data_IF_282094317327
#
_entry.id   IF_282094317327
#
_cell.length_a   1.000
_cell.length_b   1.000
_cell.length_c   1.000
_cell.angle_alpha   90.00
_cell.angle_beta   90.00
_cell.angle_gamma   90.00
#
_symmetry.space_group_name_H-M   'P 1'
#
loop_
_entity.id
_entity.type
_entity.pdbx_description
1 polymer ?
#
# COMPACT_ATOMS: atom_id res chain seq x y z
N UNK A 1 -24.61 13.07 -6.82
CA UNK A 1 -23.86 12.57 -5.74
C UNK A 1 -22.66 11.64 -6.76
N UNK A 2 -21.62 12.17 -6.86
CA UNK A 2 -20.45 11.81 -7.11
C UNK A 2 -19.84 10.20 -7.69
N UNK A 3 -19.30 9.67 -8.72
CA UNK A 3 -19.10 8.21 -8.85
C UNK A 3 -17.31 8.00 -8.98
N UNK A 4 -17.01 7.21 -8.25
CA UNK A 4 -15.12 6.63 -8.33
C UNK A 4 -15.35 5.41 -9.11
N UNK A 5 -14.68 4.87 -9.83
CA UNK A 5 -14.19 3.62 -10.27
C UNK A 5 -13.07 3.43 -9.42
N UNK A 6 -12.98 2.19 -8.68
CA UNK A 6 -12.13 1.64 -7.91
C UNK A 6 -11.41 0.37 -7.98
N UNK A 7 -10.51 0.41 -8.04
CA UNK A 7 -9.62 -0.94 -8.54
C UNK A 7 -8.99 -0.91 -6.94
N UNK A 8 -9.11 -2.57 -6.50
CA UNK A 8 -8.08 -2.91 -5.64
C UNK A 8 -9.20 -2.74 -4.15
N UNK A 9 -10.28 -2.65 -4.50
CA UNK A 9 -11.60 -2.71 -3.08
C UNK A 9 -11.36 -4.04 -2.67
N UNK A 10 -11.28 -4.67 -3.10
CA UNK A 10 -11.17 -5.79 -1.99
C UNK A 10 -9.84 -6.45 -1.24
N UNK A 11 -9.25 -5.69 -1.29
CA UNK A 11 -7.20 -5.45 -0.61
C UNK A 11 -7.52 -4.71 0.58
N UNK A 12 -6.43 -5.32 1.21
CA UNK A 12 -6.08 -4.24 2.41
C UNK A 12 -6.39 -2.88 2.20
N UNK A 13 -5.96 -2.21 1.78
CA UNK A 13 -6.03 -0.65 1.70
C UNK A 13 -7.33 -0.40 1.22
N UNK A 14 -7.93 -1.22 -0.07
CA UNK A 14 -8.87 -0.58 -0.92
C UNK A 14 -10.28 -0.94 -0.24
N UNK A 15 -10.41 -1.84 0.74
CA UNK A 15 -11.40 -2.04 1.62
C UNK A 15 -11.86 -1.03 2.37
N UNK A 16 -10.79 -0.44 3.32
CA UNK A 16 -11.15 0.86 4.23
C UNK A 16 -11.57 1.87 3.48
N UNK A 17 -10.83 1.88 2.60
CA UNK A 17 -10.94 2.89 1.47
C UNK A 17 -11.84 2.64 0.71
N UNK A 18 -12.81 1.95 0.43
CA UNK A 18 -13.96 1.56 0.28
C UNK A 18 -15.12 1.74 1.49
N UNK A 19 -15.04 1.90 2.59
CA UNK A 19 -16.11 2.26 3.47
C UNK A 19 -16.18 3.32 3.57
N UNK A 20 -14.29 4.42 3.60
CA UNK A 20 -14.53 5.82 3.70
C UNK A 20 -14.63 6.60 2.63
N UNK A 21 -15.08 6.17 0.99
CA UNK A 21 -15.64 6.67 0.09
C UNK A 21 -17.22 6.51 0.34
N UNK A 22 -17.98 5.69 0.86
CA UNK A 22 -19.13 5.47 0.93
C UNK A 22 -19.72 6.48 2.35
N UNK A 23 -18.74 6.61 3.44
CA UNK A 23 -19.40 7.57 4.11
C UNK A 23 -19.15 9.30 4.13
N UNK A 24 -18.05 9.74 2.92
CA UNK A 24 -17.67 10.67 2.61
C UNK A 24 -18.97 10.97 1.56
N UNK A 25 -19.69 9.84 1.22
CA UNK A 25 -21.38 10.36 -0.01
C UNK A 25 -20.78 10.14 -1.08
N UNK A 26 -19.56 9.04 -1.38
CA UNK A 26 -19.49 8.81 -3.10
C UNK A 26 -20.10 7.63 -3.68
N UNK A 27 -20.59 7.37 -4.79
CA UNK A 27 -20.69 5.97 -5.23
C UNK A 27 -19.76 5.21 -5.39
N UNK A 28 -19.58 4.33 -5.67
CA UNK A 28 -18.59 3.68 -5.34
C UNK A 28 -18.90 2.03 -6.93
N UNK A 29 -18.48 2.44 -7.98
CA UNK A 29 -18.40 1.06 -8.86
C UNK A 29 -16.79 0.80 -8.02
N UNK A 30 -16.65 -0.77 -8.30
CA UNK A 30 -15.49 -1.14 -7.47
C UNK A 30 -14.94 -2.70 -8.40
N UNK A 31 -13.59 -2.55 -8.95
CA UNK A 31 -13.88 -3.90 -9.51
C UNK A 31 -13.40 -5.05 -8.76
N UNK A 32 -13.27 -6.07 -9.15
CA UNK A 32 -13.59 -7.31 -8.04
C UNK A 32 -13.46 -8.91 -8.95
N UNK A 33 -12.39 -9.33 -8.60
CA UNK A 33 -12.44 -10.76 -9.13
C UNK A 33 -13.35 -12.08 -8.88
N UNK A 34 -13.82 -11.93 -8.01
CA UNK A 34 -14.60 -12.45 -7.22
C UNK A 34 -16.48 -12.47 -6.57
N UNK A 35 -17.03 -12.73 -6.67
CA UNK A 35 -18.25 -12.50 -6.33
C UNK A 35 -18.41 -11.77 -4.99
N UNK A 36 -19.03 -10.16 -4.77
CA UNK A 36 -19.24 -9.82 -3.07
C UNK A 36 -20.18 -9.75 -2.95
N UNK A 37 -20.63 -9.75 -1.75
CA UNK A 37 -21.96 -9.58 -1.19
C UNK A 37 -22.50 -7.59 -1.72
N UNK A 38 -23.51 -8.22 -1.44
CA UNK A 38 -24.21 -6.40 -2.07
C UNK A 38 -23.87 -5.56 -1.35
N UNK A 39 -23.78 -4.27 -1.00
CA UNK A 39 -23.23 -3.09 -0.38
C UNK A 39 -23.96 -2.12 -0.70
N UNK A 40 -24.64 -1.28 0.17
CA UNK A 40 -24.85 -0.35 -0.22
C UNK A 40 -24.27 1.00 -0.41
N UNK A 41 -24.32 1.84 -1.95
CA UNK A 41 -23.18 2.95 -2.36
C UNK A 41 -22.47 2.09 -3.26
N UNK A 42 -22.25 0.84 -3.55
CA UNK A 42 -21.48 0.43 -4.49
C UNK A 42 -21.82 -0.78 -5.50
N UNK A 43 -21.38 -0.45 -6.44
CA UNK A 43 -21.82 -1.42 -7.76
C UNK A 43 -20.52 -1.79 -8.00
N UNK A 44 -20.71 -3.35 -7.91
CA UNK A 44 -19.46 -4.23 -8.09
C UNK A 44 -19.32 -4.56 -9.75
N UNK A 45 -17.80 -4.28 -10.25
CA UNK A 45 -17.96 -5.05 -11.48
C UNK A 45 -17.00 -6.29 -11.76
N UNK A 46 -17.42 -6.97 -11.95
CA UNK A 46 -16.42 -7.97 -12.16
C UNK A 46 -15.86 -8.14 -13.52
N UNK A 47 -14.24 -8.42 -12.98
CA UNK A 47 -13.37 -8.69 -13.92
C UNK A 47 -12.25 -8.33 -13.61
N UNK A 48 -11.02 -7.77 -14.33
CA UNK A 48 -9.59 -7.96 -13.59
C UNK A 48 -8.84 -6.68 -14.25
N UNK A 49 -7.51 -6.35 -14.03
CA UNK A 49 -6.79 -5.46 -14.35
C UNK A 49 -6.25 -6.03 -15.88
N UNK A 50 -6.52 -6.83 -16.30
CA UNK A 50 -6.76 -7.47 -17.40
C UNK A 50 -7.48 -7.66 -18.86
N UNK A 51 -8.83 -7.25 -18.19
CA UNK A 51 -9.70 -7.27 -18.82
C UNK A 51 -10.06 -5.89 -19.28
N UNK A 52 -9.86 -5.16 -20.42
CA UNK A 52 -10.12 -4.21 -20.73
C UNK A 52 -11.67 -3.93 -20.98
N UNK A 53 -12.37 -4.39 -21.30
CA UNK A 53 -13.84 -4.51 -21.09
C UNK A 53 -14.77 -4.70 -19.60
N UNK A 54 -13.77 -4.90 -18.61
CA UNK A 54 -14.75 -4.91 -17.41
C UNK A 54 -14.16 -3.51 -16.89
N UNK A 55 -12.46 -2.65 -17.60
CA UNK A 55 -12.37 -1.50 -17.07
C UNK A 55 -12.91 -0.10 -17.63
N UNK A 56 -13.63 -0.45 -19.01
CA UNK A 56 -14.24 0.61 -19.72
C UNK A 56 -15.34 0.61 -19.10
N UNK A 57 -16.48 -0.82 -18.43
CA UNK A 57 -17.29 -0.48 -17.65
C UNK A 57 -17.54 -0.55 -16.35
N UNK A 58 -16.22 -0.43 -15.66
CA UNK A 58 -15.40 0.20 -14.12
C UNK A 58 -15.92 1.82 -14.54
N UNK A 59 -15.16 2.12 -15.59
CA UNK A 59 -14.92 3.69 -15.44
C UNK A 59 -16.18 4.67 -15.98
N UNK A 60 -17.66 3.91 -16.96
CA UNK A 60 -18.67 4.33 -17.28
C UNK A 60 -19.15 5.23 -16.17
N UNK A 61 -19.68 6.29 -16.03
CA UNK A 61 -20.06 7.42 -15.95
C UNK A 61 -19.59 7.73 -14.51
N UNK A 62 -17.93 7.38 -14.03
CA UNK A 62 -17.81 7.92 -13.03
C UNK A 62 -17.07 9.09 -13.25
N UNK A 63 -16.72 10.15 -12.34
CA UNK A 63 -16.70 10.90 -11.99
C UNK A 63 -14.55 11.22 -11.80
N UNK A 64 -13.89 9.89 -11.43
CA UNK A 64 -13.23 9.81 -10.89
C UNK A 64 -12.47 8.29 -10.94
N UNK A 65 -11.17 8.25 -10.95
CA UNK A 65 -10.76 6.68 -10.95
C UNK A 65 -9.80 6.66 -9.47
N UNK A 66 -10.13 5.86 -8.44
CA UNK A 66 -9.08 5.58 -7.66
C UNK A 66 -8.30 4.46 -8.00
N UNK A 67 -7.02 3.80 -7.98
CA UNK A 67 -5.91 3.26 -8.13
C UNK A 67 -5.15 2.78 -7.17
N UNK A 68 -5.82 1.79 -6.67
CA UNK A 68 -5.57 1.24 -5.58
C UNK A 68 -5.01 -0.35 -5.32
N UNK A 69 -5.12 -1.16 -6.83
CA UNK A 69 -4.62 -1.71 -6.96
C UNK A 69 -3.34 -1.89 -7.28
N UNK A 70 -2.66 -3.39 -7.20
CA UNK A 70 -1.25 -3.84 -7.14
C UNK A 70 -0.91 -4.75 -6.89
N UNK A 71 0.32 -5.41 -7.47
CA UNK A 71 0.90 -6.62 -6.82
C UNK A 71 2.34 -6.23 -5.78
N UNK A 72 2.06 -6.74 -4.85
CA UNK A 72 3.24 -6.46 -3.76
C UNK A 72 4.37 -7.69 -3.32
N UNK A 73 3.46 -8.88 -3.84
CA UNK A 73 4.42 -10.36 -3.88
C UNK A 73 4.30 -10.64 -5.40
N UNK A 74 5.04 -11.17 -6.17
CA UNK A 74 5.15 -11.88 -7.46
C UNK A 74 6.05 -13.11 -7.17
N UNK A 75 6.11 -13.93 -7.80
CA UNK A 75 7.31 -14.99 -8.08
C UNK A 75 8.38 -14.30 -8.81
N UNK A 76 7.99 -13.26 -9.85
CA UNK A 76 9.13 -12.73 -10.54
C UNK A 76 8.76 -11.48 -11.53
N UNK A 77 9.69 -11.05 -12.10
CA UNK A 77 9.47 -9.64 -12.74
C UNK A 77 8.08 -9.39 -13.32
N UNK A 78 7.61 -10.77 -14.21
CA UNK A 78 6.76 -11.35 -15.43
C UNK A 78 5.16 -10.46 -14.31
N UNK A 79 5.50 -11.25 -13.09
CA UNK A 79 3.81 -11.16 -12.36
C UNK A 79 3.60 -9.92 -11.68
N UNK A 80 5.08 -8.41 -11.23
CA UNK A 80 4.90 -7.44 -11.46
C UNK A 80 4.30 -6.91 -12.46
N UNK A 81 5.45 -6.92 -13.55
CA UNK A 81 4.82 -5.76 -14.96
C UNK A 81 3.63 -6.30 -15.10
N UNK A 82 2.83 -7.38 -15.36
CA UNK A 82 1.01 -7.82 -15.46
C UNK A 82 0.51 -6.86 -14.67
N UNK A 83 0.51 -7.09 -13.18
CA UNK A 83 -0.12 -6.35 -11.93
C UNK A 83 0.02 -5.23 -12.10
N UNK A 84 1.06 -4.44 -11.61
CA UNK A 84 1.41 -3.07 -11.53
C UNK A 84 1.59 -2.62 -12.83
N UNK A 85 2.40 -2.73 -13.98
CA UNK A 85 2.45 -1.58 -15.19
C UNK A 85 1.39 -1.81 -16.36
N UNK A 86 1.43 -3.38 -16.39
CA UNK A 86 0.22 -3.55 -17.76
C UNK A 86 -1.06 -2.88 -17.00
N UNK A 87 -1.58 -3.46 -16.00
CA UNK A 87 -2.53 -3.35 -14.88
C UNK A 87 -2.91 -1.83 -15.43
N UNK A 88 -2.01 -1.15 -14.35
CA UNK A 88 -2.28 0.66 -14.79
C UNK A 88 -2.09 1.14 -16.08
N UNK A 89 -1.56 0.43 -17.02
CA UNK A 89 -1.91 1.33 -18.40
C UNK A 89 -3.10 0.81 -18.97
N UNK A 90 -3.52 -0.20 -18.78
CA UNK A 90 -5.13 -0.07 -19.17
C UNK A 90 -6.07 0.74 -18.52
N UNK A 91 -6.06 0.82 -16.88
CA UNK A 91 -6.94 1.66 -16.26
C UNK A 91 -6.77 2.97 -16.12
N UNK A 92 -5.41 2.99 -16.59
CA UNK A 92 -5.24 5.00 -17.28
C UNK A 92 -6.51 5.07 -19.04
N UNK A 93 -6.15 3.78 -19.82
CA UNK A 93 -6.79 4.21 -21.31
C UNK A 93 -8.34 3.73 -20.94
N UNK A 94 -8.82 2.87 -20.11
CA UNK A 94 -10.07 3.17 -19.78
C UNK A 94 -10.51 4.35 -19.37
N UNK A 95 -9.84 5.03 -18.18
CA UNK A 95 -10.36 6.48 -17.80
C UNK A 95 -10.31 7.30 -19.18
N UNK A 96 -9.25 7.57 -19.68
CA UNK A 96 -8.83 8.61 -21.26
C UNK A 96 -10.34 8.81 -21.85
N UNK A 97 -10.80 6.68 -22.34
CA UNK A 97 -11.64 6.63 -23.01
C UNK A 97 -13.41 7.21 -22.50
N UNK A 98 -13.24 6.72 -21.08
CA UNK A 98 -14.35 7.49 -20.59
C UNK A 98 -14.79 8.83 -20.42
N UNK A 99 -13.88 9.75 -20.72
CA UNK A 99 -13.34 11.26 -20.63
C UNK A 99 -13.53 11.36 -19.03
N UNK A 100 -12.63 10.85 -18.11
CA UNK A 100 -12.38 10.90 -16.87
C UNK A 100 -11.04 11.78 -17.01
N UNK A 101 -11.10 13.08 -15.82
CA UNK A 101 -9.73 13.51 -15.74
C UNK A 101 -9.53 13.36 -14.87
N UNK A 102 -9.93 13.10 -13.43
CA UNK A 102 -9.31 13.12 -12.09
C UNK A 102 -8.87 11.78 -11.88
N UNK A 103 -7.39 11.35 -11.66
CA UNK A 103 -6.81 10.35 -11.28
C UNK A 103 -6.03 10.21 -10.06
N UNK A 104 -6.28 9.18 -8.64
CA UNK A 104 -5.51 9.40 -8.14
C UNK A 104 -5.14 7.42 -8.12
N UNK A 105 -3.77 7.72 -8.00
CA UNK A 105 -2.87 6.58 -8.01
C UNK A 105 -2.20 6.24 -6.75
N UNK A 106 -2.25 5.18 -6.02
CA UNK A 106 -1.42 4.47 -5.26
C UNK A 106 -0.16 4.17 -5.55
N UNK A 107 0.58 4.20 -5.34
CA UNK A 107 2.39 4.28 -5.63
C UNK A 107 2.64 3.31 -4.66
N UNK A 108 4.25 3.76 -4.02
CA UNK A 108 4.69 3.10 -2.59
C UNK A 108 5.99 3.68 -2.76
N UNK A 109 6.83 4.19 -1.74
CA UNK A 109 8.09 4.37 -1.24
C UNK A 109 9.34 3.85 -2.50
N UNK A 110 8.95 2.53 -2.57
CA UNK A 110 9.71 1.62 -3.05
C UNK A 110 10.22 2.33 -4.36
N UNK A 111 8.56 3.15 -4.72
CA UNK A 111 9.49 3.48 -7.00
C UNK A 111 10.31 4.57 -6.63
N UNK A 112 11.01 4.60 -5.15
CA UNK A 112 12.48 6.20 -5.73
C UNK A 112 13.71 5.31 -5.65
N UNK A 113 13.74 3.96 -5.55
CA UNK A 113 14.71 3.16 -5.61
C UNK A 113 13.92 1.94 -6.58
N UNK A 114 14.37 2.12 -7.46
CA UNK A 114 13.72 1.13 -8.55
C UNK A 114 14.73 0.32 -8.67
N UNK A 115 15.78 0.19 -8.49
CA UNK A 115 17.29 -0.73 -8.46
C UNK A 115 17.30 -1.57 -7.93
N UNK A 116 16.68 -1.35 -5.90
CA UNK A 116 16.35 -2.54 -4.97
C UNK A 116 15.80 -3.38 -5.03
N UNK A 117 14.61 -3.52 -5.96
CA UNK A 117 13.81 -4.72 -6.12
C UNK A 117 12.76 -4.81 -7.28
N UNK A 118 12.91 -5.79 -7.57
CA UNK A 118 11.52 -6.15 -8.58
C UNK A 118 10.10 -5.19 -8.69
N UNK A 119 9.64 -5.48 -7.38
CA UNK A 119 8.14 -4.56 -6.52
C UNK A 119 8.65 -3.07 -7.27
N UNK A 120 10.02 -2.37 -6.76
CA UNK A 120 9.85 -0.84 -6.65
C UNK A 120 10.45 -0.47 -8.22
N UNK A 121 11.22 -1.38 -8.61
CA UNK A 121 11.13 -0.84 -10.32
C UNK A 121 9.39 -0.94 -11.19
N UNK A 122 8.79 -2.36 -10.98
CA UNK A 122 7.63 -2.60 -10.85
C UNK A 122 6.42 -1.14 -10.67
N UNK A 123 6.50 -0.47 -9.74
CA UNK A 123 6.16 0.52 -9.19
C UNK A 123 6.47 2.20 -9.88
N UNK A 124 7.94 2.05 -10.05
CA UNK A 124 8.39 3.26 -10.59
C UNK A 124 7.78 3.39 -11.91
N UNK A 125 7.75 2.32 -12.74
CA UNK A 125 7.66 2.43 -14.20
C UNK A 125 5.74 2.67 -13.87
N UNK A 126 4.90 2.26 -13.21
CA UNK A 126 3.75 2.22 -13.31
C UNK A 126 3.52 3.77 -13.11
N UNK A 127 4.01 4.23 -11.89
CA UNK A 127 4.16 5.62 -11.97
C UNK A 127 4.30 6.58 -12.96
N UNK A 128 5.29 6.35 -13.81
CA UNK A 128 5.88 6.89 -15.25
C UNK A 128 4.75 6.89 -15.69
N UNK A 129 4.08 6.00 -16.47
CA UNK A 129 2.77 5.70 -17.19
C UNK A 129 1.65 6.65 -16.86
N UNK A 130 1.55 7.02 -15.10
CA UNK A 130 0.74 8.08 -14.70
C UNK A 130 1.39 9.50 -15.33
N UNK A 131 2.19 9.14 -14.29
CA UNK A 131 2.85 10.82 -14.65
C UNK A 131 2.99 11.51 -16.25
N UNK A 132 3.17 10.26 -16.89
CA UNK A 132 2.69 10.50 -18.62
C UNK A 132 1.60 11.31 -19.29
N UNK A 133 0.66 10.67 -18.52
CA UNK A 133 -0.88 10.46 -19.06
C UNK A 133 -1.20 12.42 -19.00
N UNK A 134 -2.07 12.60 -19.89
CA UNK A 134 -3.01 13.67 -20.12
C UNK A 134 -3.66 13.94 -19.20
N UNK A 135 -4.04 12.65 -18.09
CA UNK A 135 -5.37 12.83 -17.11
C UNK A 135 -4.84 14.22 -15.87
N UNK A 136 -5.53 14.50 -15.42
CA UNK A 136 -5.42 15.00 -13.79
C UNK A 136 -4.64 14.28 -12.67
N UNK A 137 -3.88 13.86 -12.55
CA UNK A 137 -3.10 12.63 -12.04
C UNK A 137 -2.65 13.39 -10.77
N UNK A 138 -2.97 11.98 -9.28
CA UNK A 138 -2.04 12.56 -8.08
C UNK A 138 -1.20 11.25 -7.82
N UNK A 139 -0.53 11.00 -7.26
CA UNK A 139 0.34 9.74 -6.94
C UNK A 139 0.81 10.04 -5.78
N UNK A 140 0.48 9.00 -4.49
CA UNK A 140 0.36 8.92 -3.13
C UNK A 140 1.73 7.74 -3.20
N UNK A 141 3.13 7.71 -2.46
CA UNK A 141 3.71 6.77 -2.40
C UNK A 141 3.95 6.40 -0.72
N UNK A 142 2.76 5.38 0.04
CA UNK A 142 2.75 5.57 0.88
C UNK A 142 3.77 4.24 1.19
N UNK A 143 4.57 4.65 2.96
CA UNK A 143 5.51 3.71 3.43
C UNK A 143 4.96 2.18 4.11
N UNK A 144 5.67 1.67 5.02
CA UNK A 144 4.71 0.46 5.40
C UNK A 144 3.43 1.00 5.94
N UNK A 145 2.34 0.49 5.77
CA UNK A 145 0.82 0.64 5.83
C UNK A 145 0.53 -1.10 6.59
N UNK A 146 0.44 -0.46 8.35
CA UNK A 146 -0.26 -1.15 8.99
C UNK A 146 -1.67 -0.96 9.32
N UNK A 147 -2.44 -1.73 10.08
CA UNK A 147 -3.82 -1.86 10.67
C UNK A 147 -4.67 -2.91 10.62
N UNK A 148 -5.88 -2.76 10.86
CA UNK A 148 -6.75 -4.36 11.24
C UNK A 148 -6.75 -4.63 9.89
N UNK A 149 -6.67 -6.19 10.13
CA UNK A 149 -6.40 -6.61 8.75
C UNK A 149 -5.54 -6.72 7.61
N UNK A 150 -4.19 -6.57 8.20
CA UNK A 150 -2.91 -6.50 7.65
C UNK A 150 -2.43 -7.57 7.83
N UNK A 151 -1.66 -8.82 6.68
CA UNK A 151 -1.35 -9.59 6.38
C UNK A 151 0.81 -9.69 6.83
N UNK A 152 0.73 -8.52 5.98
CA UNK A 152 2.61 -8.16 5.58
C UNK A 152 3.31 -8.03 6.83
N UNK A 153 2.40 -7.65 7.99
CA UNK A 153 3.67 -6.85 8.88
C UNK A 153 3.17 -8.23 10.28
N UNK A 154 1.84 -8.95 9.53
CA UNK A 154 1.30 -10.06 11.02
C UNK A 154 2.79 -10.78 11.32
N UNK A 155 3.55 -11.46 10.54
CA UNK A 155 4.74 -12.16 11.19
C UNK A 155 5.86 -11.37 12.42
N UNK A 156 5.71 -10.00 12.31
CA UNK A 156 6.61 -9.01 13.24
C UNK A 156 5.75 -9.07 14.31
N UNK A 157 4.56 -8.67 14.48
CA UNK A 157 3.41 -9.22 15.66
C UNK A 157 3.85 -10.28 16.40
N UNK A 158 3.81 -11.17 15.59
CA UNK A 158 3.90 -13.10 15.71
C UNK A 158 5.09 -13.10 16.65
N UNK A 159 6.25 -12.63 16.08
CA UNK A 159 7.24 -12.51 16.72
C UNK A 159 7.56 -12.18 17.66
N UNK A 160 7.24 -10.70 17.39
CA UNK A 160 7.18 -9.92 18.82
C UNK A 160 6.19 -10.16 20.38
N UNK A 161 5.47 -11.04 20.01
CA UNK A 161 4.90 -11.83 20.82
C UNK A 161 5.43 -12.99 21.85
N UNK A 162 6.53 -13.46 21.48
CA UNK A 162 7.04 -14.45 21.85
C UNK A 162 8.94 -14.34 22.07
N UNK A 163 8.39 -12.17 22.41
CA UNK A 163 9.52 -11.60 22.85
C UNK A 163 11.18 -11.17 22.09
N UNK A 164 10.43 -11.73 20.84
CA UNK A 164 11.75 -11.21 19.86
C UNK A 164 11.39 -10.34 18.89
N UNK A 165 12.53 -9.77 18.11
CA UNK A 165 12.16 -9.11 16.64
C UNK A 165 13.75 -9.65 16.25
N UNK A 166 13.44 -10.14 14.91
CA UNK A 166 14.93 -10.09 14.12
C UNK A 166 14.57 -8.99 13.08
N UNK A 167 15.61 -8.03 12.54
CA UNK A 167 15.84 -6.62 12.10
C UNK A 167 16.46 -6.94 10.98
N UNK A 168 16.69 -6.02 9.94
CA UNK A 168 17.28 -5.90 9.10
C UNK A 168 18.30 -5.19 9.41
N UNK A 169 19.84 -4.54 8.82
CA UNK A 169 20.64 -3.47 9.05
C UNK A 169 19.60 -2.57 10.18
N UNK A 170 20.63 -1.63 10.96
CA UNK A 170 20.39 -0.79 11.45
C UNK A 170 19.90 0.50 10.34
N UNK A 171 18.68 1.05 10.44
CA UNK A 171 17.78 2.34 9.48
C UNK A 171 16.40 2.58 9.86
N UNK A 172 15.55 3.21 9.40
CA UNK A 172 14.55 3.94 9.79
C UNK A 172 13.67 3.44 8.83
N UNK A 173 12.44 3.67 9.03
CA UNK A 173 11.21 3.57 8.44
C UNK A 173 9.95 4.71 8.56
N UNK A 174 9.54 5.17 7.90
CA UNK A 174 8.15 6.29 8.48
C UNK A 174 6.73 4.54 8.40
N UNK A 175 5.74 4.52 8.87
CA UNK A 175 4.94 3.80 8.80
C UNK A 175 3.71 4.97 8.88
N UNK A 176 2.24 4.21 8.34
CA UNK A 176 0.90 4.85 7.83
C UNK A 176 -0.36 3.78 8.39
N UNK A 177 -0.69 4.51 9.18
CA UNK A 177 -2.14 3.74 9.99
C UNK A 177 -3.40 3.73 8.16
N UNK A 178 -3.54 2.31 7.88
CA UNK A 178 -4.52 2.33 6.76
C UNK A 178 -5.77 3.45 6.60
N UNK A 179 -6.16 2.95 7.79
CA UNK A 179 -7.46 4.49 7.50
C UNK A 179 -6.60 5.86 7.30
N UNK A 180 -5.90 6.36 7.98
CA UNK A 180 -4.94 7.30 7.64
C UNK A 180 -4.99 7.53 6.38
N UNK A 181 -4.37 6.69 5.89
CA UNK A 181 -3.99 6.27 4.36
C UNK A 181 -5.37 6.60 3.44
N UNK A 182 -6.10 5.99 3.96
CA UNK A 182 -7.64 5.86 3.30
C UNK A 182 -8.27 7.36 3.41
N UNK A 183 -8.03 7.95 4.38
CA UNK A 183 -8.90 9.11 4.40
C UNK A 183 -8.08 9.85 3.57
N UNK A 184 -6.71 9.56 3.82
CA UNK A 184 -5.79 10.98 2.04
C UNK A 184 -6.68 10.64 1.05
N UNK A 185 -6.43 9.43 0.88
CA UNK A 185 -7.17 9.20 -0.53
C UNK A 185 -8.33 9.85 -1.22
N UNK A 186 -9.34 9.89 -0.01
CA UNK A 186 -10.41 10.26 -0.65
C UNK A 186 -10.61 11.57 -0.84
N UNK A 187 -9.42 12.55 0.18
CA UNK A 187 -9.25 13.51 0.45
C UNK A 187 -8.85 14.21 -1.15
N UNK A 188 -7.83 13.54 -1.45
CA UNK A 188 -7.02 13.38 -2.45
C UNK A 188 -8.28 13.81 -4.12
N UNK A 189 -8.94 12.95 -4.00
CA UNK A 189 -10.21 13.00 -4.96
C UNK A 189 -10.80 14.51 -5.41
N UNK A 190 -11.21 15.01 -4.35
CA UNK A 190 -12.12 16.18 -4.54
C UNK A 190 -10.95 17.64 -4.20
N UNK A 191 -9.98 17.18 -3.35
CA UNK A 191 -9.01 18.54 -3.24
C UNK A 191 -9.05 19.30 -4.08
N UNK A 192 -8.59 20.51 -4.38
CA UNK A 192 -7.77 21.68 -5.00
C UNK A 192 -6.66 21.48 -5.03
N UNK A 193 -5.29 21.82 -5.91
CA UNK A 193 -4.39 22.34 -6.15
C UNK A 193 -3.14 20.75 -5.42
N UNK A 194 -3.74 19.58 -5.72
CA UNK A 194 -3.07 18.27 -5.93
C UNK A 194 -3.03 17.58 -7.15
N UNK A 195 -3.10 18.76 -8.23
CA UNK A 195 -3.00 18.17 -9.71
C UNK A 195 -1.61 18.21 -9.86
N UNK A 196 -0.79 16.86 -10.91
CA UNK A 196 0.27 16.57 -11.18
C UNK A 196 1.32 16.22 -9.85
N UNK A 197 0.62 16.10 -8.40
CA UNK A 197 1.46 16.10 -7.56
C UNK A 197 1.79 14.65 -7.27
N UNK A 198 3.02 14.57 -6.53
CA UNK A 198 3.20 12.87 -6.15
C UNK A 198 3.71 13.47 -4.16
N UNK A 199 2.53 12.87 -3.69
CA UNK A 199 2.76 13.02 -2.07
C UNK A 199 3.17 11.38 -1.25
N UNK A 200 4.62 11.47 -0.36
CA UNK A 200 4.57 10.84 0.56
C UNK A 200 4.10 11.16 1.91
N UNK A 201 3.05 10.33 2.83
CA UNK A 201 2.58 10.71 3.98
C UNK A 201 2.68 9.44 5.06
N UNK A 202 3.20 9.53 5.91
CA UNK A 202 3.33 8.77 7.11
C UNK A 202 2.58 9.57 8.29
N UNK A 203 2.80 8.47 9.36
CA UNK A 203 2.38 9.22 10.82
C UNK A 203 2.41 10.40 11.96
N UNK A 204 3.28 11.24 10.81
CA UNK A 204 4.43 12.29 11.18
C UNK A 204 5.35 12.28 12.14
N UNK A 205 5.97 11.30 12.52
CA UNK A 205 6.90 10.89 13.36
C UNK A 205 8.00 11.44 12.73
N UNK A 206 8.56 12.47 13.66
CA UNK A 206 9.89 12.82 12.99
C UNK A 206 10.97 12.24 12.81
N UNK A 207 11.35 11.93 11.31
CA UNK A 207 12.35 11.51 10.63
C UNK A 207 12.12 10.03 10.65
N UNK A 208 10.95 9.56 10.77
CA UNK A 208 10.23 8.34 10.93
C UNK A 208 11.19 7.49 12.37
N UNK A 209 10.43 6.09 12.24
CA UNK A 209 10.98 5.22 13.41
C UNK A 209 12.40 4.41 13.12
N UNK A 210 13.31 4.22 13.94
CA UNK A 210 14.35 3.44 13.54
C UNK A 210 13.76 1.76 13.93
N UNK A 211 14.34 1.17 13.20
CA UNK A 211 13.85 -0.22 13.03
C UNK A 211 13.56 -0.94 14.59
N UNK A 212 14.44 -0.49 15.40
CA UNK A 212 14.66 -0.90 16.88
C UNK A 212 13.00 -0.60 17.33
N UNK A 213 13.03 0.75 17.45
CA UNK A 213 12.07 1.67 18.22
C UNK A 213 10.14 1.13 17.53
N UNK A 214 10.18 0.96 16.28
CA UNK A 214 9.26 0.24 15.50
C UNK A 214 9.00 -0.83 16.12
N UNK A 215 9.71 -2.50 16.18
CA UNK A 215 9.49 -3.47 16.57
C UNK A 215 9.37 -3.01 18.34
N UNK A 216 9.94 -2.46 19.36
CA UNK A 216 9.95 -2.14 20.52
C UNK A 216 8.45 -1.83 20.69
N UNK A 217 8.01 -1.10 19.68
CA UNK A 217 6.47 -0.63 19.91
C UNK A 217 5.08 -1.37 19.21
N UNK A 218 5.78 -2.51 18.76
CA UNK A 218 4.99 -3.80 18.20
C UNK A 218 5.16 -4.22 19.72
N UNK A 219 6.58 -5.02 20.41
CA UNK A 219 6.20 -5.27 21.49
C UNK A 219 5.06 -4.86 22.42
N UNK A 220 5.04 -3.67 22.44
CA UNK A 220 4.35 -2.60 23.72
C UNK A 220 3.00 -3.13 23.23
N UNK A 221 2.43 -2.83 21.97
CA UNK A 221 1.08 -3.69 21.72
C UNK A 221 0.94 -4.76 21.73
N UNK A 222 1.37 -5.70 21.81
CA UNK A 222 1.26 -7.17 21.85
C UNK A 222 1.40 -7.58 23.47
N UNK A 223 1.91 -6.82 24.58
CA UNK A 223 2.24 -6.68 25.76
C UNK A 223 3.22 -7.58 26.48
N UNK A 224 4.53 -7.39 25.15
CA UNK A 224 5.99 -7.78 25.45
C UNK A 224 7.35 -6.70 25.37
N UNK A 225 8.37 -7.01 26.44
CA UNK A 225 9.20 -6.85 26.04
C UNK A 225 9.74 -7.36 25.38
N UNK A 226 10.73 -6.66 24.01
CA UNK A 226 11.03 -7.30 22.69
C UNK A 226 12.77 -6.94 22.69
N UNK A 227 13.15 -8.41 22.75
CA UNK A 227 14.73 -8.30 22.21
C UNK A 227 15.25 -8.06 20.96
N UNK A 228 15.50 -7.13 20.35
CA UNK A 228 15.65 -7.06 19.26
C UNK A 228 17.27 -7.30 18.49
N UNK A 229 17.45 -8.06 17.44
CA UNK A 229 18.40 -8.63 16.78
C UNK A 229 18.51 -7.96 15.34
N UNK A 230 19.71 -7.44 15.24
CA UNK A 230 19.88 -7.09 13.77
C UNK A 230 20.97 -8.32 12.87
N UNK A 231 20.38 -8.46 11.71
CA UNK A 231 21.23 -9.38 11.07
C UNK A 231 21.84 -8.84 10.21
N UNK A 232 22.81 -8.62 9.54
CA UNK A 232 23.98 -8.22 8.92
C UNK A 232 23.32 -8.21 7.66
N UNK A 233 23.59 -7.05 6.20
CA UNK A 233 22.87 -7.18 4.83
C UNK A 233 23.04 -9.22 4.34
N UNK A 234 24.34 -9.19 4.32
CA UNK A 234 24.71 -10.58 4.09
C UNK A 234 23.58 -11.97 4.45
N UNK A 235 23.96 -11.69 5.70
CA UNK A 235 22.71 -12.64 6.04
C UNK A 235 20.98 -12.94 5.82
N UNK A 236 20.86 -11.95 5.62
CA UNK A 236 19.55 -11.49 4.72
C UNK A 236 19.11 -12.02 3.50
N UNK A 237 20.25 -11.89 2.41
CA UNK A 237 20.89 -12.05 1.50
C UNK A 237 21.16 -14.05 1.58
N UNK A 238 21.62 -14.18 2.10
CA UNK A 238 21.70 -15.64 2.39
C UNK A 238 20.67 -16.48 2.44
N UNK A 239 19.80 -15.51 3.62
CA UNK A 239 18.74 -16.60 4.18
C UNK A 239 16.92 -16.28 3.00
N UNK A 240 17.50 -15.24 1.86
CA UNK A 240 16.63 -15.21 1.42
C UNK A 240 17.31 -16.44 0.02
N UNK A 241 18.22 -16.36 -0.12
CA UNK A 241 18.39 -17.84 -1.70
C UNK A 241 18.41 -19.03 -1.04
N UNK A 242 18.60 -19.43 0.81
CA UNK A 242 18.10 -20.68 1.40
C UNK A 242 16.73 -20.60 0.97
N UNK A 243 15.95 -20.03 1.21
CA UNK A 243 14.22 -19.54 1.42
C UNK A 243 14.16 -20.06 0.15
N UNK A 244 14.17 -19.23 -0.66
CA UNK A 244 13.89 -19.19 -2.48
C UNK A 244 14.49 -20.96 -2.81
N UNK A 245 15.64 -21.34 -2.64
CA UNK A 245 16.12 -22.65 -2.87
C UNK A 245 15.01 -23.81 -2.01
N UNK A 246 14.93 -23.85 -0.77
CA UNK A 246 13.14 -24.86 -0.27
C UNK A 246 12.09 -24.63 -0.48
N UNK A 247 11.79 -23.22 -0.92
CA UNK A 247 10.66 -23.14 -0.86
C UNK A 247 9.88 -22.62 -2.80
N UNK A 248 10.93 -22.66 -3.19
CA UNK A 248 10.57 -21.75 -4.81
C UNK A 248 9.97 -21.12 -4.94
N UNK A 249 8.88 -20.96 -5.77
CA UNK A 249 7.93 -20.14 -5.75
C UNK A 249 7.01 -19.33 -4.69
N UNK A 250 7.20 -20.11 -3.54
CA UNK A 250 6.72 -19.69 -2.26
C UNK A 250 7.22 -19.13 -1.49
N UNK A 251 8.54 -19.27 -1.57
CA UNK A 251 9.64 -17.83 -0.90
C UNK A 251 8.92 -16.70 -0.23
N UNK A 252 8.95 -16.73 1.23
CA UNK A 252 8.45 -15.14 1.70
C UNK A 252 9.86 -14.11 1.53
N UNK A 253 11.02 -14.66 1.85
CA UNK A 253 12.29 -13.88 2.02
C UNK A 253 12.75 -14.63 0.70
N UNK A 254 12.59 -13.12 -0.62
CA UNK A 254 13.92 -13.32 -2.14
C UNK A 254 15.03 -12.94 -1.73
N UNK A 255 16.10 -12.90 -2.35
CA UNK A 255 17.60 -11.82 -2.42
C UNK A 255 16.93 -10.95 -2.70
N UNK A 256 15.94 -10.16 -3.98
CA UNK A 256 15.14 -9.48 -4.41
C UNK A 256 14.62 -8.59 -3.08
N UNK A 257 13.82 -9.35 -2.45
CA UNK A 257 13.15 -8.74 -0.71
C UNK A 257 14.55 -8.40 0.11
N UNK A 258 15.40 -8.73 0.28
CA UNK A 258 16.48 -8.76 1.03
C UNK A 258 17.12 -7.64 1.00
N UNK A 259 17.42 -7.42 -0.74
CA UNK A 259 17.93 -5.48 -0.84
C UNK A 259 17.07 -4.96 -0.48
N UNK A 260 15.99 -4.93 -0.76
CA UNK A 260 14.66 -4.04 -0.36
C UNK A 260 14.63 -3.82 1.07
N UNK A 261 14.62 -4.77 1.95
CA UNK A 261 14.54 -4.83 3.71
C UNK A 261 15.94 -3.97 3.79
N UNK A 262 17.18 -4.40 3.27
CA UNK A 262 18.59 -3.98 3.73
C UNK A 262 18.48 -2.34 3.66
N UNK A 263 18.25 -1.54 2.84
CA UNK A 263 18.16 -0.41 2.71
C UNK A 263 18.07 0.45 3.81
N UNK A 264 19.12 1.53 4.25
CA UNK A 264 19.14 2.25 5.54
C UNK A 264 17.79 3.34 5.99
N UNK A 265 17.28 3.56 4.76
CA UNK A 265 16.13 4.54 5.02
C UNK A 265 15.12 4.46 3.80
N UNK A 266 14.07 3.93 4.69
CA UNK A 266 12.87 4.55 3.87
C UNK A 266 11.70 5.54 4.90
N UNK A 267 12.28 6.35 5.35
CA UNK A 267 11.41 7.55 5.35
C UNK A 267 11.01 8.55 4.74
N UNK A 268 9.87 8.87 4.57
CA UNK A 268 9.43 10.03 3.49
C UNK A 268 10.10 11.09 3.68
N UNK A 269 9.87 12.03 2.16
CA UNK A 269 10.87 12.99 1.88
C UNK A 269 9.45 14.08 2.83
N UNK A 270 10.11 14.59 3.53
CA UNK A 270 8.87 15.90 3.75
C UNK A 270 8.61 16.76 3.03
N UNK A 271 9.32 17.31 2.13
CA UNK A 271 8.98 18.37 1.40
C UNK A 271 7.80 17.04 0.00
N UNK A 272 7.92 16.42 0.38
CA UNK A 272 6.39 15.59 -0.49
C UNK A 272 5.49 15.62 0.42
N UNK A 273 5.31 15.83 1.71
CA UNK A 273 4.12 15.56 2.38
C UNK A 273 3.19 16.40 2.36
N UNK A 274 1.90 15.75 2.16
CA UNK A 274 0.56 16.63 2.26
C UNK A 274 0.71 17.99 2.90
N UNK A 275 0.04 19.25 2.51
CA UNK A 275 0.08 20.03 3.30
C UNK A 275 -0.75 20.08 4.49
N UNK A 276 -0.62 20.37 5.42
CA UNK A 276 -0.92 20.53 7.41
C UNK A 276 -2.47 20.59 7.13
N UNK A 277 -2.95 21.81 6.55
CA UNK A 277 -4.21 22.06 5.52
C UNK A 277 -5.18 20.85 4.82
N UNK A 278 -4.43 20.32 4.03
CA UNK A 278 -4.79 19.05 3.18
C UNK A 278 -5.09 18.06 3.79
N UNK A 279 -4.44 17.59 4.72
CA UNK A 279 -4.36 16.31 5.43
C UNK A 279 -3.27 15.99 6.73
N UNK A 280 -3.58 15.54 7.61
CA UNK A 280 -2.80 15.20 8.84
C UNK A 280 -3.09 13.62 9.29
N UNK A 281 -1.83 13.37 9.60
CA UNK A 281 -2.33 11.90 10.10
C UNK A 281 -3.07 11.87 11.86
N UNK A 282 -3.77 11.15 12.06
CA UNK A 282 -5.25 11.16 13.40
C UNK A 282 -4.81 9.97 14.44
N UNK A 283 -4.18 8.87 13.67
CA UNK A 283 -3.72 7.61 14.44
C UNK A 283 -2.60 8.02 15.29
N UNK A 284 -2.22 7.95 16.28
CA UNK A 284 -1.17 7.98 17.18
C UNK A 284 -0.45 6.36 16.72
N UNK A 285 0.42 5.75 16.39
CA UNK A 285 0.89 4.71 15.94
C UNK A 285 1.12 3.66 16.86
N UNK A 286 1.78 4.13 18.59
CA UNK A 286 1.90 2.99 19.22
C UNK A 286 -0.71 2.52 19.43
N UNK A 287 -0.91 3.41 19.50
CA UNK A 287 -2.39 3.17 19.68
C UNK A 287 -3.30 2.09 18.01
N UNK A 288 -2.97 2.47 17.17
CA UNK A 288 -3.01 1.78 15.84
C UNK A 288 -2.25 0.72 16.02
N UNK A 289 -1.40 0.53 16.54
CA UNK A 289 -0.62 -0.92 16.42
C UNK A 289 -1.33 -1.79 17.90
N UNK A 290 -1.67 -1.01 19.13
CA UNK A 290 -2.24 -2.07 19.72
C UNK A 290 -3.83 -2.05 19.32
N UNK A 291 -4.27 -1.58 18.09
CA UNK A 291 -6.12 -1.67 17.56
C UNK A 291 -5.44 -2.96 16.70
N UNK A 292 -4.50 -3.14 15.94
CA UNK A 292 -3.73 -4.25 15.11
C UNK A 292 -3.93 -5.18 16.06
N UNK A 293 -3.25 -5.57 17.00
CA UNK A 293 -2.80 -6.65 17.73
C UNK A 293 -3.92 -7.10 18.58
N UNK A 294 -4.61 -6.05 18.45
CA UNK A 294 -6.17 -6.90 19.44
C UNK A 294 -7.02 -7.53 18.60
N UNK A 295 -7.17 -6.49 16.91
CA UNK A 295 -7.66 -7.74 15.80
C UNK A 295 -7.24 -8.99 15.10
N UNK A 296 -5.88 -8.67 15.53
CA UNK A 296 -5.89 -10.26 14.79
C UNK A 296 -5.85 -11.36 16.12
N UNK A 297 -5.68 -10.77 17.59
CA UNK A 297 -6.23 -11.91 18.60
C UNK A 297 -7.60 -12.06 18.27
N UNK A 298 -8.51 -10.82 18.20
CA UNK A 298 -10.37 -11.42 17.62
C UNK A 298 -10.13 -12.01 16.39
N UNK A 299 -9.39 -12.52 15.60
CA UNK A 299 -9.20 -13.15 14.26
C UNK A 299 -8.76 -14.71 15.02
N UNK A 300 -8.52 -15.03 15.93
CA UNK A 300 -7.32 -16.03 15.84
C UNK A 300 -6.22 -16.41 15.57
N UNK A 301 -5.59 -15.45 14.64
CA UNK A 301 -4.18 -15.31 14.08
C UNK A 301 -3.21 -15.27 15.23
N UNK A 302 -3.13 -15.04 16.44
CA UNK A 302 -2.43 -14.53 17.31
C UNK A 302 -3.02 -15.17 18.45
#
# INVERSE_FOLDING_TARGET
MKTVALTGATGFVGRITLDRLIAAGWHVRALTRRDQHKKAGVSWVHGSLNDTASLNELCKGADAVLHVAGVVNAPDAAGFESGNVTGTAHILAAAQSAGITRFVCVSSLAARHPELSMYGASKATAEALVRTSSLDWTVIRPPGVYGPGDTEMFDMFRIAAKGWALLPPRGRVSVIHVDDLARLLVTLLSADNVSKCVFEADDGTAGGWSHAGFAKAIGTAVGRDVITVHAPAFLLKFAGWADRAVRGAKAKLTPDRANYLAHPDWTINRDAAPAPQLWTPEIATPKGLKDTASWYRAQGWM
#
